data_IF_448436810549
#
_entry.id   IF_448436810549
#
_cell.length_a   1.000
_cell.length_b   1.000
_cell.length_c   1.000
_cell.angle_alpha   90.00
_cell.angle_beta   90.00
_cell.angle_gamma   90.00
#
_symmetry.space_group_name_H-M   'P 1'
#
loop_
_entity.id
_entity.type
_entity.pdbx_description
1 polymer ?
#
# COMPACT_ATOMS: atom_id res chain seq x y z
N UNK A 1 0.97 11.76 0.75
CA UNK A 1 0.97 10.54 1.54
C UNK A 1 2.64 10.22 2.43
N UNK A 2 2.70 9.88 3.27
CA UNK A 2 3.89 9.35 3.88
C UNK A 2 3.61 7.97 4.55
N UNK A 3 2.87 7.04 4.90
CA UNK A 3 2.05 6.05 4.88
C UNK A 3 1.25 5.83 4.38
N UNK A 4 1.14 3.96 4.24
CA UNK A 4 -0.20 3.23 3.68
C UNK A 4 -0.84 2.44 4.67
N UNK A 5 -1.87 2.42 4.62
CA UNK A 5 -2.72 1.32 5.54
C UNK A 5 -4.04 0.88 4.53
N UNK A 6 -4.39 -0.42 4.62
CA UNK A 6 -5.65 -0.78 3.94
C UNK A 6 -7.28 -0.33 5.08
N UNK A 7 -8.44 0.28 3.96
CA UNK A 7 -9.37 1.27 4.62
C UNK A 7 -10.24 0.44 5.15
N UNK A 8 -10.19 -0.39 6.43
CA UNK A 8 -11.04 -1.19 6.73
C UNK A 8 -11.97 -0.75 6.83
N UNK A 9 -12.56 1.06 7.34
CA UNK A 9 -13.38 1.52 7.49
C UNK A 9 -14.71 1.14 6.33
N UNK A 10 -14.07 1.04 5.34
CA UNK A 10 -14.49 0.97 3.33
C UNK A 10 -15.05 -0.20 3.25
N UNK A 11 -13.89 -1.26 3.33
CA UNK A 11 -13.78 -2.79 2.81
C UNK A 11 -12.87 -3.81 4.22
N UNK A 12 -13.82 -4.23 5.04
CA UNK A 12 -13.12 -4.78 6.38
C UNK A 12 -12.67 -5.96 6.10
N UNK A 13 -13.25 -6.49 4.93
CA UNK A 13 -13.02 -7.97 3.91
C UNK A 13 -11.66 -8.01 3.29
N UNK A 14 -11.26 -6.73 2.58
CA UNK A 14 -10.00 -7.01 1.89
C UNK A 14 -9.00 -6.33 3.30
N UNK A 15 -9.20 -5.83 4.19
CA UNK A 15 -8.39 -5.25 5.38
C UNK A 15 -7.87 -6.53 5.90
N UNK A 16 -8.77 -7.51 6.30
CA UNK A 16 -8.59 -9.05 6.81
C UNK A 16 -7.72 -10.08 6.19
N UNK A 17 -7.97 -10.05 4.27
CA UNK A 17 -7.42 -11.06 3.72
C UNK A 17 -6.00 -10.38 2.97
N UNK A 18 -5.74 -9.07 3.26
CA UNK A 18 -4.50 -8.44 2.92
C UNK A 18 -3.89 -8.79 4.09
N UNK A 19 -4.23 -8.86 5.76
CA UNK A 19 -3.12 -9.71 6.96
C UNK A 19 -3.12 -10.88 6.64
N UNK A 20 -4.03 -11.41 6.30
CA UNK A 20 -3.86 -13.14 6.37
C UNK A 20 -2.76 -13.35 5.45
N UNK A 21 -3.03 -12.35 3.91
CA UNK A 21 -2.45 -12.83 2.60
C UNK A 21 -0.28 -12.71 2.76
N UNK A 22 -0.09 -11.36 3.74
CA UNK A 22 1.13 -10.94 4.49
C UNK A 22 1.43 -11.96 5.58
N UNK A 23 0.65 -12.40 6.12
CA UNK A 23 1.24 -13.43 7.41
C UNK A 23 1.49 -14.59 6.67
N UNK A 24 1.04 -15.24 5.77
CA UNK A 24 0.91 -16.36 4.52
C UNK A 24 2.18 -16.43 3.31
N UNK A 25 3.31 -14.72 3.85
CA UNK A 25 4.60 -14.47 3.12
C UNK A 25 4.52 -13.70 2.03
N UNK A 26 3.04 -13.59 1.77
CA UNK A 26 3.20 -12.73 0.59
C UNK A 26 3.84 -10.82 0.55
N UNK A 27 4.54 -10.41 -0.02
CA UNK A 27 5.22 -9.50 0.69
C UNK A 27 4.20 -8.15 -0.42
N UNK A 28 4.36 -7.08 0.59
CA UNK A 28 3.86 -5.46 0.59
C UNK A 28 4.59 -4.38 -0.13
N UNK A 29 4.51 -4.50 -1.50
CA UNK A 29 4.93 -2.92 -1.79
C UNK A 29 4.13 -1.94 -1.68
N UNK A 30 4.54 -0.59 -0.84
CA UNK A 30 3.93 0.69 -1.39
C UNK A 30 5.26 1.29 -1.78
N UNK A 31 4.57 2.05 -2.80
CA UNK A 31 5.59 3.33 -3.43
C UNK A 31 4.97 4.22 -3.39
N UNK A 32 5.79 5.62 -3.70
CA UNK A 32 5.07 6.47 -3.70
C UNK A 32 5.44 7.00 -5.25
N UNK A 33 4.29 7.26 -5.86
CA UNK A 33 4.26 7.95 -7.33
C UNK A 33 4.60 9.50 -7.42
N UNK A 34 5.89 9.92 -8.19
CA UNK A 34 5.89 11.47 -8.50
C UNK A 34 4.95 11.95 -9.92
N UNK A 35 4.11 12.82 -9.96
CA UNK A 35 3.43 12.81 -10.81
C UNK A 35 3.64 14.11 -11.81
N UNK A 36 4.63 14.59 -12.53
CA UNK A 36 4.57 15.57 -13.17
C UNK A 36 5.04 15.64 -14.90
N UNK A 37 3.75 16.35 -15.61
CA UNK A 37 3.41 16.10 -17.13
C UNK A 37 4.83 16.40 -17.34
N UNK A 38 6.00 15.62 -18.84
CA UNK A 38 5.05 14.71 -18.90
C UNK A 38 5.36 12.89 -18.44
N UNK A 39 5.76 12.81 -16.99
CA UNK A 39 6.15 12.17 -16.81
C UNK A 39 5.56 11.43 -15.37
N UNK A 40 5.62 10.25 -15.49
CA UNK A 40 5.28 9.40 -13.55
C UNK A 40 6.06 8.34 -13.58
N UNK A 41 6.70 8.83 -12.10
CA UNK A 41 7.96 7.84 -11.67
C UNK A 41 7.89 7.31 -10.48
N UNK A 42 8.46 6.01 -9.81
CA UNK A 42 8.27 5.88 -8.41
C UNK A 42 9.29 6.21 -7.99
N UNK A 43 8.89 7.23 -6.97
CA UNK A 43 9.96 7.88 -6.76
C UNK A 43 10.43 6.98 -4.70
N UNK A 44 9.78 6.30 -4.38
CA UNK A 44 10.56 5.96 -2.82
C UNK A 44 9.52 4.89 -2.41
N UNK A 45 10.00 3.93 -1.66
CA UNK A 45 9.70 3.48 -0.54
C UNK A 45 8.62 4.12 0.30
N UNK A 46 7.02 3.25 0.60
CA UNK A 46 7.03 4.08 1.50
C UNK A 46 6.01 3.06 2.96
N UNK A 47 6.28 3.50 4.13
CA UNK A 47 5.99 2.49 5.44
C UNK A 47 4.48 1.76 5.10
N UNK A 48 3.85 1.13 5.78
CA UNK A 48 2.72 0.77 5.93
C UNK A 48 2.31 0.38 7.20
N UNK A 49 1.17 0.22 7.39
CA UNK A 49 0.14 -0.49 9.00
C UNK A 49 -0.97 -1.36 7.98
N UNK A 50 -0.63 -2.86 8.88
CA UNK A 50 -1.72 -3.65 8.66
C UNK A 50 -2.81 -3.39 10.09
#
# INVERSE_FOLDING_TARGET
>A
CRTFRPAAEIDPVYAETLKAAATAGVEILVYRARIVPPTVTLERRLDFHL
#
